data_IF_504970555211
#
_entry.id   IF_504970555211
#
_cell.length_a   1.000
_cell.length_b   1.000
_cell.length_c   1.000
_cell.angle_alpha   90.00
_cell.angle_beta   90.00
_cell.angle_gamma   90.00
#
_symmetry.space_group_name_H-M   'P 1'
#
loop_
_entity.id
_entity.type
_entity.pdbx_description
1 polymer ?
#
# COMPACT_ATOMS: atom_id res chain seq x y z
N UNK A 1 60.01 23.81 15.49
CA UNK A 1 61.16 22.68 15.19
C UNK A 1 60.18 21.44 15.30
N UNK A 2 60.60 20.50 14.53
CA UNK A 2 59.66 20.28 13.40
C UNK A 2 58.88 18.57 13.77
N UNK A 3 58.12 18.34 12.48
CA UNK A 3 58.39 16.80 12.07
C UNK A 3 57.30 17.22 11.29
N UNK A 4 57.43 17.51 9.35
CA UNK A 4 56.76 16.86 8.32
C UNK A 4 56.27 15.33 7.94
N UNK A 5 56.00 15.53 6.81
CA UNK A 5 55.10 14.09 6.33
C UNK A 5 55.53 12.69 5.90
N UNK A 6 54.47 12.10 5.68
CA UNK A 6 54.43 10.55 4.77
C UNK A 6 53.47 9.46 4.95
N UNK A 7 53.06 9.49 4.12
CA UNK A 7 52.68 8.75 2.94
C UNK A 7 51.78 9.16 2.08
N UNK A 8 51.67 9.86 1.09
CA UNK A 8 50.83 9.28 -0.20
C UNK A 8 51.16 8.35 -0.91
N UNK A 9 50.53 7.33 -0.80
CA UNK A 9 51.00 6.12 -1.80
C UNK A 9 49.71 6.45 -3.02
N UNK A 10 50.49 6.58 -4.53
CA UNK A 10 49.88 6.17 -5.66
C UNK A 10 48.99 5.26 -5.22
N UNK A 11 48.06 5.30 -6.17
CA UNK A 11 48.45 5.05 -7.70
C UNK A 11 46.90 5.18 -8.86
N UNK A 12 47.12 6.54 -9.60
CA UNK A 12 46.47 6.54 -11.11
C UNK A 12 46.51 5.05 -11.74
N UNK A 13 45.18 4.67 -12.07
CA UNK A 13 44.92 3.89 -13.37
C UNK A 13 43.37 4.10 -13.44
N UNK A 14 43.32 5.36 -14.48
CA UNK A 14 42.74 5.47 -15.74
C UNK A 14 42.62 3.40 -16.66
N UNK A 15 40.84 3.40 -16.29
CA UNK A 15 40.48 2.92 -17.37
C UNK A 15 38.93 3.49 -17.66
N UNK A 16 38.74 3.97 -18.85
CA UNK A 16 37.92 4.59 -20.11
C UNK A 16 37.50 2.85 -20.02
N UNK A 17 35.80 2.82 -19.94
CA UNK A 17 34.76 1.76 -21.03
C UNK A 17 33.68 2.54 -20.90
N UNK A 18 32.99 3.50 -21.36
CA UNK A 18 32.67 3.26 -23.44
C UNK A 18 31.72 2.12 -23.04
N UNK A 19 30.57 2.77 -23.41
CA UNK A 19 29.17 2.43 -23.21
C UNK A 19 28.76 0.74 -22.95
N UNK A 20 27.70 0.30 -22.24
CA UNK A 20 26.64 -0.28 -22.78
C UNK A 20 25.64 -0.42 -21.94
N UNK A 21 24.57 0.58 -21.88
CA UNK A 21 23.00 0.45 -20.97
C UNK A 21 22.68 -0.86 -21.40
N UNK A 22 22.05 -1.55 -20.90
CA UNK A 22 22.07 -2.66 -20.62
C UNK A 22 20.95 -3.06 -19.67
N UNK A 23 19.89 -3.03 -20.27
CA UNK A 23 18.43 -3.22 -19.55
C UNK A 23 18.04 -3.71 -18.20
N UNK A 24 17.83 -2.28 -17.86
CA UNK A 24 16.53 -1.41 -16.91
C UNK A 24 15.59 -2.26 -17.45
N UNK A 25 14.96 -3.89 -17.06
CA UNK A 25 14.42 -5.20 -17.48
C UNK A 25 12.88 -4.08 -17.01
N UNK A 26 12.89 -3.14 -18.29
CA UNK A 26 10.87 -2.51 -18.24
C UNK A 26 10.29 -4.22 -17.95
N UNK A 27 10.58 -4.43 -16.85
CA UNK A 27 9.18 -4.60 -15.87
C UNK A 27 7.65 -4.26 -16.30
N UNK A 28 7.22 -3.95 -16.78
CA UNK A 28 6.14 -3.11 -16.73
C UNK A 28 5.27 -2.68 -15.34
N UNK A 29 5.77 -1.51 -14.66
CA UNK A 29 5.33 -1.56 -13.82
C UNK A 29 3.97 -2.20 -13.50
N UNK A 30 3.51 -3.03 -12.99
CA UNK A 30 2.26 -3.15 -13.16
C UNK A 30 1.41 -1.38 -12.95
N UNK A 31 1.17 -1.17 -14.14
CA UNK A 31 0.44 -0.09 -14.41
C UNK A 31 -0.91 -0.64 -13.34
N UNK A 32 -0.99 -0.26 -12.33
CA UNK A 32 -2.36 0.09 -11.82
C UNK A 32 -2.95 0.50 -11.90
N UNK A 33 -3.75 -0.16 -13.06
CA UNK A 33 -4.53 0.50 -13.47
C UNK A 33 -5.37 1.65 -12.34
N UNK A 34 -4.95 2.31 -11.85
CA UNK A 34 -6.25 3.50 -11.39
C UNK A 34 -6.47 3.82 -12.10
N UNK A 35 -7.84 2.90 -12.25
CA UNK A 35 -9.46 3.67 -12.64
C UNK A 35 -9.60 4.62 -10.96
N UNK A 36 -9.24 5.47 -11.79
CA UNK A 36 -8.57 6.69 -10.68
C UNK A 36 -10.55 7.40 -10.54
N UNK A 37 -11.75 6.90 -10.67
CA UNK A 37 -12.96 6.47 -10.93
C UNK A 37 -13.34 6.61 -9.03
N UNK A 38 -12.71 5.60 -8.41
CA UNK A 38 -13.00 5.41 -6.87
C UNK A 38 -12.19 5.26 -5.73
N UNK A 39 -10.94 6.30 -5.80
CA UNK A 39 -10.10 6.91 -5.00
C UNK A 39 -11.36 7.48 -3.43
N UNK A 40 -11.41 6.24 -2.85
CA UNK A 40 -12.26 6.31 -1.60
C UNK A 40 -11.42 6.61 -0.89
N UNK A 41 -11.40 7.32 0.42
CA UNK A 41 -10.72 7.78 1.85
C UNK A 41 -11.47 6.25 2.06
N UNK A 42 -10.58 5.83 3.19
CA UNK A 42 -10.98 4.79 4.19
C UNK A 42 -12.07 5.49 5.08
N UNK A 43 -12.51 6.71 5.27
CA UNK A 43 -13.70 7.00 5.82
C UNK A 43 -14.99 6.99 4.93
N UNK A 44 -14.94 7.69 4.05
CA UNK A 44 -15.86 7.18 2.59
C UNK A 44 -16.24 5.80 2.41
N UNK A 45 -15.08 4.83 2.48
CA UNK A 45 -15.48 3.58 1.87
C UNK A 45 -16.52 3.16 3.43
N UNK A 46 -15.89 3.29 4.88
CA UNK A 46 -16.77 2.95 5.93
C UNK A 46 -18.26 3.57 5.74
N UNK A 47 -18.43 4.35 5.61
CA UNK A 47 -19.71 5.16 5.10
C UNK A 47 -20.11 4.45 4.05
N UNK A 48 -19.84 4.02 3.10
CA UNK A 48 -20.31 3.37 1.69
C UNK A 48 -21.07 1.77 2.55
N UNK A 49 -20.31 1.20 3.67
CA UNK A 49 -20.90 0.26 3.98
C UNK A 49 -21.40 0.06 4.85
N UNK A 50 -22.40 1.71 5.18
CA UNK A 50 -23.01 1.81 6.37
C UNK A 50 -22.59 1.79 8.02
N UNK A 51 -20.95 2.07 8.00
CA UNK A 51 -20.13 2.11 9.22
C UNK A 51 -20.44 3.48 9.63
N UNK A 52 -20.23 3.54 10.56
CA UNK A 52 -20.16 5.56 10.70
C UNK A 52 -19.05 5.85 10.91
N UNK A 53 -18.95 6.64 10.13
CA UNK A 53 -17.39 7.14 9.71
C UNK A 53 -16.20 7.49 11.14
N UNK A 54 -16.74 7.30 12.20
CA UNK A 54 -16.53 8.09 13.67
C UNK A 54 -16.52 6.65 14.25
N UNK A 55 -16.96 5.61 13.80
CA UNK A 55 -17.00 4.03 14.65
C UNK A 55 -15.33 3.88 15.70
N UNK A 56 -15.28 4.20 16.64
CA UNK A 56 -14.04 4.23 17.21
C UNK A 56 -13.81 2.24 17.27
N UNK A 57 -14.71 1.67 17.76
CA UNK A 57 -13.97 0.26 17.81
C UNK A 57 -13.25 -0.30 16.26
N UNK A 58 -14.08 0.16 15.28
CA UNK A 58 -13.44 -0.27 13.77
C UNK A 58 -12.64 0.52 13.37
N UNK A 59 -12.49 1.38 13.81
CA UNK A 59 -10.77 2.80 13.44
C UNK A 59 -9.65 2.07 14.59
N UNK A 60 -9.95 1.64 15.81
CA UNK A 60 -8.94 0.39 16.63
C UNK A 60 -8.63 -0.44 15.84
N UNK A 61 -9.80 -1.39 15.54
CA UNK A 61 -9.11 -2.67 14.76
C UNK A 61 -8.50 -2.27 13.45
N UNK A 62 -8.92 -1.30 12.23
CA UNK A 62 -8.29 -0.86 11.61
C UNK A 62 -6.76 -0.12 11.76
N UNK A 63 -6.83 0.54 13.12
CA UNK A 63 -4.73 0.98 13.60
C UNK A 63 -4.15 -0.10 14.14
N UNK A 64 -4.45 -1.02 14.70
CA UNK A 64 -4.08 -2.33 15.10
C UNK A 64 -3.24 -3.12 14.18
N UNK A 65 -4.43 -3.16 13.14
CA UNK A 65 -3.80 -4.44 12.21
C UNK A 65 -3.16 -3.56 10.80
N UNK A 66 -2.62 -1.96 10.94
CA UNK A 66 -2.34 -1.33 10.00
C UNK A 66 -2.71 -1.40 8.78
N UNK A 67 -3.78 -1.18 8.36
CA UNK A 67 -5.02 -0.89 7.17
C UNK A 67 -4.92 -0.14 6.85
N UNK A 68 -3.81 0.54 5.87
CA UNK A 68 -3.92 1.79 5.40
C UNK A 68 -5.07 2.18 4.32
N UNK A 69 -5.48 1.57 3.89
CA UNK A 69 -6.41 1.32 2.37
C UNK A 69 -7.21 0.57 2.77
N UNK A 70 -8.44 1.03 1.98
CA UNK A 70 -9.68 0.16 2.00
C UNK A 70 -9.55 -1.15 1.25
N UNK A 71 -8.76 -0.64 0.28
CA UNK A 71 -8.68 -2.32 -0.66
C UNK A 71 -8.29 -3.30 0.31
N UNK A 72 -7.65 -3.20 1.08
CA UNK A 72 -7.19 -4.45 2.40
C UNK A 72 -8.77 -5.26 2.16
N UNK A 73 -9.70 -4.57 1.97
CA UNK A 73 -10.98 -5.67 2.43
C UNK A 73 -11.06 -6.35 1.01
N UNK A 74 -11.22 -6.04 -0.15
CA UNK A 74 -11.17 -6.61 -1.15
C UNK A 74 -11.81 -8.35 -1.53
N UNK A 75 -11.01 -9.04 -0.67
CA UNK A 75 -11.35 -10.05 -0.56
C UNK A 75 -10.74 -10.82 0.39
N UNK A 76 -11.47 -10.35 1.64
CA UNK A 76 -11.83 -10.63 3.13
C UNK A 76 -12.97 -10.91 3.06
N UNK A 77 -13.08 -12.21 3.74
CA UNK A 77 -14.53 -12.43 3.97
C UNK A 77 -14.66 -12.30 5.67
N UNK A 78 -16.17 -12.97 6.11
CA UNK A 78 -16.72 -12.51 7.28
C UNK A 78 -15.64 -13.35 8.32
N UNK A 79 -15.02 -14.34 8.04
CA UNK A 79 -14.31 -15.11 8.58
C UNK A 79 -12.86 -14.27 8.91
N UNK A 80 -12.68 -13.66 8.20
CA UNK A 80 -11.25 -13.27 8.41
C UNK A 80 -11.19 -11.73 9.02
N UNK A 81 -12.53 -11.09 8.82
CA UNK A 81 -12.61 -9.82 9.37
C UNK A 81 -12.96 -9.93 10.63
N UNK A 82 -14.10 -11.33 11.36
CA UNK A 82 -14.06 -11.64 12.53
C UNK A 82 -12.54 -12.06 13.32
N UNK A 83 -11.88 -12.73 12.85
CA UNK A 83 -10.42 -12.85 13.22
C UNK A 83 -9.41 -11.90 13.71
N UNK A 84 -9.58 -10.72 12.90
CA UNK A 84 -8.78 -9.28 12.53
C UNK A 84 -9.48 -8.53 14.24
N UNK A 85 -10.78 -9.16 14.65
CA UNK A 85 -11.66 -8.64 15.79
C UNK A 85 -12.62 -7.65 15.51
N UNK A 86 -12.96 -7.59 13.92
CA UNK A 86 -13.99 -6.72 13.81
C UNK A 86 -15.53 -7.19 13.84
N UNK A 87 -16.24 -6.69 14.64
CA UNK A 87 -17.71 -7.04 15.70
C UNK A 87 -18.64 -7.27 14.49
N UNK A 88 -19.65 -8.22 15.11
CA UNK A 88 -20.87 -8.76 13.50
C UNK A 88 -20.99 -7.77 13.24
N UNK A 89 -21.27 -6.28 13.44
CA UNK A 89 -22.01 -5.20 12.56
C UNK A 89 -21.24 -5.39 11.23
N UNK A 90 -19.63 -4.81 11.76
CA UNK A 90 -18.37 -4.43 10.24
C UNK A 90 -18.67 -6.02 9.49
N UNK A 91 -18.27 -6.81 10.08
CA UNK A 91 -17.52 -8.08 9.90
C UNK A 91 -18.77 -8.57 8.69
N UNK A 92 -20.06 -8.09 8.66
CA UNK A 92 -20.97 -8.32 7.52
C UNK A 92 -21.14 -7.02 6.15
N UNK A 93 -21.16 -5.85 7.41
CA UNK A 93 -21.18 -5.14 6.59
C UNK A 93 -20.18 -4.84 5.37
N UNK A 94 -19.18 -4.88 5.81
CA UNK A 94 -18.09 -4.29 4.83
C UNK A 94 -17.72 -5.30 3.53
N UNK A 95 -18.29 -6.49 3.61
CA UNK A 95 -18.16 -7.86 2.39
C UNK A 95 -19.81 -7.22 1.73
N UNK A 96 -20.73 -6.93 2.55
CA UNK A 96 -21.51 -6.37 1.92
C UNK A 96 -21.56 -4.96 0.90
N UNK A 97 -21.01 -3.80 1.17
CA UNK A 97 -20.32 -2.87 0.74
C UNK A 97 -19.29 -3.25 -0.06
N UNK A 98 -18.44 -3.90 -0.65
CA UNK A 98 -17.26 -4.49 -1.28
C UNK A 98 -18.27 -4.96 -2.62
N UNK A 99 -18.74 -5.60 -2.02
CA UNK A 99 -20.34 -6.44 -3.34
C UNK A 99 -20.80 -5.74 -3.88
N UNK A 100 -21.85 -4.44 -3.31
CA UNK A 100 -22.19 -3.56 -4.08
C UNK A 100 -21.39 -2.55 -4.70
N UNK A 101 -19.94 -2.34 -4.17
CA UNK A 101 -18.84 -1.38 -4.85
C UNK A 101 -18.55 -2.03 -6.31
N UNK A 102 -18.21 -3.35 -6.14
CA UNK A 102 -18.19 -4.32 -7.21
C UNK A 102 -19.42 -4.20 -8.54
N UNK A 103 -20.45 -4.17 -7.88
CA UNK A 103 -21.20 -3.92 -9.21
C UNK A 103 -21.71 -2.64 -9.68
N UNK A 104 -21.03 -1.46 -8.65
CA UNK A 104 -21.16 -0.06 -9.49
C UNK A 104 -19.86 -0.26 -10.05
N UNK A 105 -18.80 -0.50 -9.99
CA UNK A 105 -17.60 -0.68 -11.07
C UNK A 105 -17.57 -1.30 -12.19
N UNK A 106 -18.70 -2.55 -12.47
CA UNK A 106 -18.83 -3.34 -13.57
C UNK A 106 -19.60 -2.45 -14.47
N UNK A 107 -20.49 -1.50 -14.08
CA UNK A 107 -21.45 -0.65 -14.69
C UNK A 107 -20.56 -0.13 -15.39
#
# INVERSE_FOLDING_TARGET
MPRAPRDKQSNSSTLQADGNQQAISSRPARQFQSNSDYDFSMSVFLDFCRIPPADKDVWDVIKRHQIHHWFAFIDEDKYELERLGFAFGPDRLIPSGISRLRKLIRQ
#
